data_IF_823609340854
#
_entry.id   IF_823609340854
#
_cell.length_a   1.000
_cell.length_b   1.000
_cell.length_c   1.000
_cell.angle_alpha   90.00
_cell.angle_beta   90.00
_cell.angle_gamma   90.00
#
_symmetry.space_group_name_H-M   'P 1'
#
loop_
_entity.id
_entity.type
_entity.pdbx_description
1 polymer ?
#
# COMPACT_ATOMS: atom_id res chain seq x y z
N UNK A 1 -66.24 -22.24 -17.09
CA UNK A 1 -65.09 -22.14 -18.58
C UNK A 1 -63.64 -22.17 -18.05
N UNK A 2 -62.91 -23.10 -18.80
CA UNK A 2 -61.74 -23.23 -17.94
C UNK A 2 -60.70 -22.66 -19.32
N UNK A 3 -60.93 -21.24 -19.14
CA UNK A 3 -59.77 -20.74 -20.53
C UNK A 3 -58.10 -21.76 -20.28
N UNK A 4 -58.13 -22.56 -21.57
CA UNK A 4 -57.04 -22.70 -22.17
C UNK A 4 -56.02 -21.89 -22.25
N UNK A 5 -55.14 -21.26 -21.51
CA UNK A 5 -54.12 -20.44 -21.76
C UNK A 5 -53.15 -20.99 -23.05
N UNK A 6 -53.01 -20.26 -24.36
CA UNK A 6 -52.40 -20.60 -25.43
C UNK A 6 -50.44 -21.02 -24.90
N UNK A 7 -50.06 -22.55 -25.25
CA UNK A 7 -49.08 -23.12 -24.79
C UNK A 7 -47.98 -21.77 -25.39
N UNK A 8 -48.27 -20.82 -26.12
CA UNK A 8 -47.09 -19.69 -26.76
C UNK A 8 -47.14 -19.25 -25.71
N UNK A 9 -48.52 -18.32 -25.26
CA UNK A 9 -47.96 -17.38 -24.45
C UNK A 9 -47.67 -18.04 -23.11
N UNK A 10 -47.54 -19.09 -22.18
CA UNK A 10 -46.41 -19.47 -21.44
C UNK A 10 -45.36 -19.29 -21.76
N UNK A 11 -44.87 -20.01 -22.91
CA UNK A 11 -43.46 -20.03 -23.38
C UNK A 11 -43.03 -18.35 -23.60
N UNK A 12 -43.90 -17.41 -24.52
CA UNK A 12 -43.72 -16.24 -24.34
C UNK A 12 -42.47 -15.27 -22.73
N UNK A 13 -43.37 -15.77 -22.08
CA UNK A 13 -43.86 -14.89 -20.46
C UNK A 13 -42.42 -15.84 -19.75
N UNK A 14 -41.65 -16.65 -19.98
CA UNK A 14 -40.79 -17.40 -19.55
C UNK A 14 -39.37 -16.58 -20.17
N UNK A 15 -39.61 -16.87 -21.56
CA UNK A 15 -38.67 -16.08 -22.25
C UNK A 15 -38.32 -14.84 -21.74
N UNK A 16 -39.07 -13.85 -21.29
CA UNK A 16 -39.32 -12.84 -20.71
C UNK A 16 -38.53 -12.31 -19.45
N UNK A 17 -38.80 -13.70 -18.45
CA UNK A 17 -38.66 -13.75 -17.19
C UNK A 17 -37.31 -14.24 -17.59
N UNK A 18 -36.87 -15.16 -17.87
CA UNK A 18 -35.29 -15.47 -18.19
C UNK A 18 -34.24 -14.28 -18.92
N UNK A 19 -34.80 -13.08 -19.86
CA UNK A 19 -34.19 -12.09 -20.07
C UNK A 19 -34.05 -11.31 -19.54
N UNK A 20 -35.26 -10.85 -18.13
CA UNK A 20 -34.91 -9.77 -17.29
C UNK A 20 -34.00 -10.63 -15.95
N UNK A 21 -34.05 -11.61 -15.65
CA UNK A 21 -32.83 -12.43 -14.86
C UNK A 21 -31.48 -12.19 -15.45
N UNK A 22 -31.37 -12.29 -16.64
CA UNK A 22 -29.73 -12.04 -17.17
C UNK A 22 -29.63 -10.56 -17.39
N UNK A 23 -30.62 -9.49 -17.31
CA UNK A 23 -30.36 -8.42 -17.56
C UNK A 23 -29.68 -7.82 -16.05
N UNK A 24 -30.43 -8.54 -15.41
CA UNK A 24 -30.82 -8.33 -13.55
C UNK A 24 -29.02 -8.95 -13.03
N UNK A 25 -28.97 -10.26 -13.60
CA UNK A 25 -27.81 -10.30 -13.22
C UNK A 25 -26.18 -9.69 -13.93
N UNK A 26 -26.64 -9.16 -14.92
CA UNK A 26 -25.59 -7.99 -15.94
C UNK A 26 -25.09 -7.00 -15.49
N UNK A 27 -26.52 -6.17 -14.77
CA UNK A 27 -26.55 -5.41 -14.28
C UNK A 27 -25.82 -4.96 -12.17
N UNK A 28 -26.29 -6.29 -12.33
CA UNK A 28 -25.75 -6.37 -10.80
C UNK A 28 -24.44 -7.06 -10.58
N UNK A 29 -23.61 -7.64 -11.30
CA UNK A 29 -22.29 -7.66 -11.34
C UNK A 29 -21.57 -6.95 -10.90
N UNK A 30 -21.56 -5.48 -11.85
CA UNK A 30 -20.49 -4.46 -11.49
C UNK A 30 -21.12 -3.52 -10.36
N UNK A 31 -21.73 -4.15 -9.10
CA UNK A 31 -22.09 -3.51 -8.42
C UNK A 31 -21.19 -4.49 -6.96
N UNK A 32 -20.17 -5.19 -7.16
CA UNK A 32 -19.40 -4.98 -5.70
C UNK A 32 -18.29 -3.99 -5.27
N UNK A 33 -18.95 -3.71 -4.04
CA UNK A 33 -19.09 -2.52 -3.40
C UNK A 33 -17.44 -2.43 -3.22
N UNK A 34 -17.33 -1.00 -3.89
CA UNK A 34 -15.88 -0.59 -3.87
C UNK A 34 -15.51 -0.52 -2.43
N UNK A 35 -14.46 -1.44 -2.03
CA UNK A 35 -14.05 -1.41 -0.57
C UNK A 35 -13.17 -0.25 -0.55
N UNK A 36 -12.94 0.94 0.50
CA UNK A 36 -12.27 1.83 0.15
C UNK A 36 -10.62 1.31 -0.18
N UNK A 37 -10.18 2.13 -0.73
CA UNK A 37 -8.47 1.59 -1.08
C UNK A 37 -7.32 1.48 0.82
N UNK A 38 -7.16 0.32 0.35
CA UNK A 38 -5.86 -0.01 1.77
C UNK A 38 -5.21 0.85 1.58
N UNK A 39 -4.67 0.83 2.94
CA UNK A 39 -3.81 1.98 3.28
C UNK A 39 -2.99 1.52 4.47
N UNK A 40 -1.47 1.34 4.62
CA UNK A 40 -0.71 1.54 5.43
C UNK A 40 -0.48 2.96 6.53
N UNK A 41 -0.28 2.70 7.42
CA UNK A 41 0.05 4.29 8.32
C UNK A 41 1.44 4.24 8.34
N UNK A 42 2.04 5.73 8.27
CA UNK A 42 3.79 6.46 8.45
C UNK A 42 4.08 5.78 9.43
N UNK A 43 2.89 5.32 10.95
CA UNK A 43 3.76 5.25 12.01
C UNK A 43 4.04 3.29 11.90
N UNK A 44 3.32 3.08 10.90
CA UNK A 44 3.70 1.39 10.75
C UNK A 44 4.69 1.62 9.81
N UNK A 45 4.94 1.98 8.73
CA UNK A 45 6.02 1.99 7.69
C UNK A 45 7.23 2.48 8.76
N UNK A 46 7.29 3.79 9.42
CA UNK A 46 8.21 3.79 10.42
C UNK A 46 9.05 2.44 11.60
N UNK A 47 7.86 1.87 11.80
CA UNK A 47 8.19 0.85 12.52
C UNK A 47 8.96 -0.39 11.88
N UNK A 48 8.05 -0.47 10.56
CA UNK A 48 8.76 -1.50 9.88
C UNK A 48 10.09 -1.57 9.57
N UNK A 49 10.44 -0.38 9.24
CA UNK A 49 12.18 0.28 8.72
C UNK A 49 13.13 -0.22 10.14
N UNK A 50 12.69 0.09 11.35
CA UNK A 50 13.39 -0.57 12.41
C UNK A 50 13.80 -1.65 12.58
N UNK A 51 12.57 -2.46 12.63
CA UNK A 51 12.46 -3.87 12.23
C UNK A 51 12.92 -4.71 11.58
N UNK A 52 12.99 -4.38 10.26
CA UNK A 52 13.09 -5.21 9.01
C UNK A 52 14.60 -4.85 8.99
N UNK A 53 14.90 -6.08 8.07
CA UNK A 53 16.62 -5.83 7.28
C UNK A 53 16.15 -5.09 6.11
N UNK A 54 17.09 -3.79 5.96
CA UNK A 54 16.69 -3.10 4.86
C UNK A 54 17.45 -3.65 3.55
N UNK A 55 16.90 -3.90 2.92
CA UNK A 55 17.41 -4.41 1.24
C UNK A 55 17.89 -2.71 0.77
N UNK A 56 18.99 -2.64 0.81
CA UNK A 56 19.66 -0.81 -0.13
C UNK A 56 20.07 -1.53 -1.43
N UNK A 57 19.65 -0.60 -1.99
CA UNK A 57 19.96 -0.93 -3.51
C UNK A 57 21.73 -1.13 -3.84
N UNK A 58 22.52 -0.40 -2.64
CA UNK A 58 24.35 -0.48 -2.94
C UNK A 58 24.79 -1.38 -1.81
N UNK A 59 25.97 -2.03 -1.78
CA UNK A 59 26.48 -3.15 -0.85
C UNK A 59 27.28 -2.42 -0.02
N UNK A 60 26.95 -2.74 1.65
CA UNK A 60 27.64 -1.87 2.50
C UNK A 60 29.42 -2.23 2.53
N UNK A 61 29.93 -1.01 2.96
CA UNK A 61 31.27 -0.70 2.75
C UNK A 61 32.33 -1.67 3.66
N UNK A 62 31.64 -2.23 4.39
CA UNK A 62 32.74 -3.33 5.58
C UNK A 62 31.71 -4.55 6.02
N UNK A 63 30.61 -5.29 4.76
CA UNK A 63 29.39 -6.26 5.61
C UNK A 63 29.08 -6.06 6.58
N UNK A 64 28.66 -4.41 6.87
CA UNK A 64 27.90 -4.14 7.39
C UNK A 64 26.70 -4.06 6.98
N UNK A 65 25.31 -3.59 7.94
CA UNK A 65 23.72 -3.10 7.50
C UNK A 65 23.43 -1.90 6.88
N UNK A 66 22.74 -1.22 6.29
CA UNK A 66 22.34 -0.09 6.22
C UNK A 66 21.40 -0.12 7.29
N UNK A 67 21.09 0.67 8.19
CA UNK A 67 20.10 0.94 9.11
C UNK A 67 19.20 2.82 8.71
N UNK A 68 18.11 2.71 8.32
CA UNK A 68 17.41 4.05 8.23
C UNK A 68 17.35 4.77 9.35
N UNK A 69 17.38 6.41 9.23
CA UNK A 69 17.64 7.64 9.76
C UNK A 69 16.83 8.16 10.03
N UNK A 70 15.96 7.95 8.59
CA UNK A 70 14.94 9.53 8.44
C UNK A 70 13.85 8.72 7.17
N UNK A 71 13.05 9.30 7.51
CA UNK A 71 12.19 8.69 6.06
C UNK A 71 11.06 10.25 5.86
N UNK A 72 11.26 10.20 4.84
CA UNK A 72 10.48 11.31 4.05
C UNK A 72 9.06 10.65 3.23
N UNK A 73 8.35 11.41 3.74
CA UNK A 73 6.84 11.40 2.81
C UNK A 73 6.45 12.56 2.22
N UNK A 74 5.88 11.89 1.11
CA UNK A 74 5.00 13.20 0.07
C UNK A 74 4.07 13.98 1.03
N UNK A 75 3.71 14.90 0.66
CA UNK A 75 2.87 15.80 1.20
C UNK A 75 1.32 14.87 1.40
N UNK A 76 1.30 14.73 -0.13
CA UNK A 76 -0.24 13.62 -0.53
C UNK A 76 -0.03 12.30 0.14
N UNK A 77 0.68 11.30 0.56
CA UNK A 77 1.24 10.31 0.54
C UNK A 77 -0.53 10.00 1.62
N UNK A 78 -0.98 8.61 1.01
CA UNK A 78 -1.81 7.72 1.71
C UNK A 78 -1.59 6.46 2.29
N UNK A 79 -0.57 6.42 1.74
CA UNK A 79 -0.05 4.97 2.15
C UNK A 79 -0.28 3.71 1.08
N UNK A 80 -0.69 3.97 0.10
CA UNK A 80 -1.05 3.00 -0.95
C UNK A 80 -0.25 2.17 -1.86
N UNK A 81 -0.83 1.28 -2.14
CA UNK A 81 0.35 0.46 -2.97
C UNK A 81 0.99 1.40 -4.34
N UNK A 82 1.86 1.31 -4.56
CA UNK A 82 1.78 2.22 -5.89
C UNK A 82 2.69 3.87 -5.23
N UNK A 83 2.59 3.64 -3.96
CA UNK A 83 3.22 4.83 -3.44
C UNK A 83 4.80 4.70 -3.01
N UNK A 84 5.16 6.35 -3.38
CA UNK A 84 6.57 5.95 -3.40
C UNK A 84 7.06 7.24 -2.61
N UNK A 85 8.16 6.94 -1.67
CA UNK A 85 8.66 7.82 -0.60
C UNK A 85 9.93 7.62 -0.57
N UNK A 86 11.00 8.30 0.50
CA UNK A 86 12.52 8.63 0.39
C UNK A 86 12.79 7.51 1.75
N UNK A 87 13.90 7.13 1.48
CA UNK A 87 14.65 6.82 3.07
C UNK A 87 16.11 6.97 3.09
N UNK A 88 16.23 7.65 4.19
CA UNK A 88 17.69 8.16 4.07
C UNK A 88 17.99 6.93 5.22
N UNK A 89 19.56 6.29 5.01
CA UNK A 89 19.91 5.34 5.50
C UNK A 89 21.62 5.23 5.86
N UNK A 90 22.23 4.92 6.80
CA UNK A 90 23.63 4.43 7.10
C UNK A 90 24.61 3.38 7.25
N UNK A 91 25.08 3.74 6.96
CA UNK A 91 26.07 1.81 7.45
C UNK A 91 27.11 2.14 8.69
N UNK A 92 27.23 3.21 8.98
CA UNK A 92 28.48 4.06 10.17
C UNK A 92 29.56 4.65 9.64
N UNK A 93 29.06 4.60 7.80
CA UNK A 93 30.45 4.86 7.27
C UNK A 93 29.94 5.82 5.75
N UNK A 94 29.01 4.93 5.30
CA UNK A 94 28.53 6.09 4.38
C UNK A 94 26.74 6.20 4.14
N UNK A 95 26.10 7.30 4.21
CA UNK A 95 25.34 7.81 4.15
C UNK A 95 24.55 7.46 2.37
N UNK A 96 23.11 7.23 2.38
CA UNK A 96 22.81 7.38 1.15
C UNK A 96 21.18 7.31 1.47
N UNK A 97 20.81 8.05 0.27
CA UNK A 97 19.60 7.79 0.20
C UNK A 97 18.19 7.18 -0.94
N UNK A 98 17.72 6.41 -0.82
CA UNK A 98 16.69 5.65 -1.76
C UNK A 98 15.52 5.69 -1.44
N UNK A 99 14.31 5.84 -3.01
CA UNK A 99 13.13 5.92 -2.96
C UNK A 99 12.90 4.05 -2.60
N UNK A 100 11.97 4.00 -2.04
CA UNK A 100 11.19 2.60 -1.78
C UNK A 100 9.52 2.74 -2.12
N UNK A 101 8.97 1.72 -2.89
CA UNK A 101 7.46 2.00 -3.34
C UNK A 101 7.04 0.56 -2.49
N UNK A 102 5.39 0.94 -2.25
CA UNK A 102 5.29 -0.05 -1.72
C UNK A 102 4.19 -1.03 -2.60
N UNK A 103 4.97 -2.32 -2.33
CA UNK A 103 4.61 -3.17 -3.81
C UNK A 103 2.95 -3.73 -3.21
N UNK A 104 3.07 -4.22 -1.92
CA UNK A 104 2.15 -4.80 -1.71
C UNK A 104 1.55 -4.47 0.12
N UNK A 105 -0.12 -4.87 0.47
CA UNK A 105 -0.72 -4.43 1.38
C UNK A 105 -1.27 -5.62 2.10
N UNK A 106 -1.00 -6.17 3.18
CA UNK A 106 -1.52 -7.40 3.60
C UNK A 106 -3.09 -7.44 4.25
N UNK A 107 -3.78 -8.18 4.20
CA UNK A 107 -5.01 -7.93 4.72
C UNK A 107 -5.06 -8.22 5.98
N UNK A 108 -4.20 -7.96 6.72
CA UNK A 108 -4.37 -7.98 8.55
C UNK A 108 -4.53 -6.33 9.08
N UNK A 109 -4.71 -6.74 10.31
CA UNK A 109 -5.23 -5.28 11.13
C UNK A 109 -4.21 -5.47 12.26
N UNK A 110 -3.29 -4.25 12.22
CA UNK A 110 -3.06 -3.05 11.06
C UNK A 110 -1.90 -3.75 9.98
N UNK A 111 -2.53 -3.36 8.88
CA UNK A 111 -2.10 -3.37 7.41
C UNK A 111 -0.43 -3.53 7.71
N UNK A 112 0.30 -4.68 6.83
CA UNK A 112 1.56 -4.36 6.72
C UNK A 112 2.14 -4.28 5.31
N UNK A 113 3.18 -3.84 5.14
CA UNK A 113 3.59 -3.44 3.62
C UNK A 113 4.91 -3.84 3.20
N UNK A 114 5.08 -4.40 1.93
CA UNK A 114 6.04 -4.96 1.73
C UNK A 114 6.92 -3.49 0.32
N UNK A 115 7.56 -3.64 0.58
CA UNK A 115 8.55 -2.26 -0.01
C UNK A 115 9.85 -2.80 -0.71
N UNK A 116 9.71 -2.16 -2.13
CA UNK A 116 10.94 -2.01 -3.45
C UNK A 116 11.64 -1.03 -3.80
N UNK A 117 13.24 -1.49 -3.01
CA UNK A 117 13.66 -0.47 -3.53
C UNK A 117 14.12 0.04 -5.13
N UNK A 118 13.84 0.70 -5.50
CA UNK A 118 13.84 1.68 -6.67
C UNK A 118 15.29 1.95 -7.09
N UNK A 119 15.56 3.43 -6.29
CA UNK A 119 16.39 4.64 -6.96
C UNK A 119 17.13 4.91 -5.75
N UNK A 120 18.55 4.76 -6.17
CA UNK A 120 19.92 5.13 -5.10
C UNK A 120 20.08 6.51 -5.55
N UNK A 121 20.31 7.66 -4.42
CA UNK A 121 21.42 9.04 -4.67
C UNK A 121 22.33 9.14 -3.24
N UNK A 122 22.56 10.33 -3.38
CA UNK A 122 23.74 10.64 -2.77
C UNK A 122 23.07 11.22 -1.03
N UNK A 123 23.87 10.99 -0.44
CA UNK A 123 23.45 11.85 1.04
C UNK A 123 22.90 12.96 1.39
N UNK A 124 23.02 13.81 -0.13
CA UNK A 124 22.88 15.63 0.30
C UNK A 124 21.34 15.44 -0.66
N UNK A 125 20.71 14.16 -1.37
CA UNK A 125 20.06 14.25 -2.44
C UNK A 125 19.02 15.17 -1.36
N UNK A 126 18.28 16.03 -2.01
CA UNK A 126 16.57 16.82 -1.13
C UNK A 126 15.83 16.48 -2.72
N UNK A 127 14.82 15.79 -2.20
CA UNK A 127 13.47 15.45 -3.32
C UNK A 127 12.93 16.45 -3.85
N UNK A 128 12.49 17.04 -5.06
CA UNK A 128 11.86 18.18 -5.42
C UNK A 128 10.49 17.90 -4.57
N UNK A 129 9.66 18.92 -3.73
CA UNK A 129 8.30 19.02 -3.58
C UNK A 129 8.24 19.14 -2.00
N UNK A 130 7.04 19.22 -1.42
CA UNK A 130 6.37 19.16 0.04
C UNK A 130 6.47 17.79 0.31
N UNK A 131 7.82 17.59 1.83
CA UNK A 131 7.94 16.26 2.30
C UNK A 131 7.72 16.47 3.66
N UNK A 132 7.06 15.58 4.47
CA UNK A 132 7.23 15.51 5.91
C UNK A 132 8.34 14.67 6.41
N UNK A 133 9.16 14.84 6.80
CA UNK A 133 10.00 14.08 7.44
C UNK A 133 9.82 13.69 8.50
N UNK A 134 10.27 12.29 9.21
CA UNK A 134 10.17 11.54 10.23
C UNK A 134 11.54 11.16 10.48
N UNK A 135 12.18 11.41 11.35
CA UNK A 135 13.51 10.60 11.93
C UNK A 135 12.96 9.85 12.79
N UNK A 136 13.78 8.50 12.68
CA UNK A 136 13.70 7.50 13.09
C UNK A 136 14.42 7.55 14.83
N UNK A 137 15.20 7.85 14.75
CA UNK A 137 16.44 8.19 16.23
C UNK A 137 16.00 9.30 16.89
N UNK A 138 15.25 10.20 16.92
CA UNK A 138 13.99 10.73 17.98
C UNK A 138 13.70 10.11 18.34
N UNK A 139 12.96 8.86 18.03
CA UNK A 139 11.64 8.27 18.75
C UNK A 139 11.98 7.12 19.55
N UNK A 140 13.31 6.62 19.71
CA UNK A 140 13.77 5.61 20.70
C UNK A 140 14.00 6.00 22.09
N UNK A 141 14.11 7.43 21.94
CA UNK A 141 14.26 8.03 23.38
C UNK A 141 13.14 8.39 24.30
N UNK A 142 11.76 8.39 23.38
CA UNK A 142 10.45 8.22 24.24
C UNK A 142 10.46 7.15 25.12
N UNK A 143 10.92 5.91 24.60
CA UNK A 143 10.09 5.02 25.39
C UNK A 143 11.20 4.43 27.06
N UNK A 144 12.12 5.22 27.50
CA UNK A 144 13.25 4.79 28.59
C UNK A 144 13.07 5.65 29.69
N UNK A 145 11.85 6.11 29.90
CA UNK A 145 11.90 6.97 30.99
C UNK A 145 10.52 5.75 31.70
N UNK A 146 10.62 4.75 32.10
CA UNK A 146 10.16 4.16 33.33
C UNK A 146 10.52 3.21 33.83
N UNK A 147 11.97 3.48 34.75
CA UNK A 147 12.31 3.06 35.78
C UNK A 147 12.42 2.92 37.32
#
# INVERSE_FOLDING_TARGET
MKKRGSPRLVLWIMILILLIGVAYVYFTSDNELEQPPKSVSQISIMNDFRTMDIDAPSEPVLGGKFFATEILFPADFKGQVGEEFYVRMEDGHVAITATYRIEELTDDTPAQATYEPLQEYDADYDPEGDYTTKSLIEWSSIGNDED
#
